data_IF_163565384714
#
_entry.id   IF_163565384714
#
_cell.length_a   1.000
_cell.length_b   1.000
_cell.length_c   1.000
_cell.angle_alpha   90.00
_cell.angle_beta   90.00
_cell.angle_gamma   90.00
#
_symmetry.space_group_name_H-M   'P 1'
#
loop_
_entity.id
_entity.type
_entity.pdbx_description
1 polymer ?
#
# COMPACT_ATOMS: atom_id res chain seq x y z
N UNK A 1 10.77 23.93 -15.70
CA UNK A 1 11.12 23.86 -13.76
C UNK A 1 11.93 24.53 -12.59
N UNK A 2 12.37 25.50 -13.21
CA UNK A 2 13.67 26.65 -12.58
C UNK A 2 12.72 27.22 -11.52
N UNK A 3 11.95 27.55 -10.75
CA UNK A 3 11.10 27.85 -9.88
C UNK A 3 10.93 26.11 -8.84
N UNK A 4 10.84 25.31 -9.39
CA UNK A 4 10.44 23.49 -9.00
C UNK A 4 11.19 23.72 -7.81
N UNK A 5 10.95 23.66 -6.47
CA UNK A 5 11.92 23.54 -5.18
C UNK A 5 11.61 21.59 -5.06
N UNK A 6 9.98 21.39 -4.76
CA UNK A 6 9.38 20.18 -4.38
C UNK A 6 8.51 19.55 -5.13
N UNK A 7 8.28 17.75 -5.29
CA UNK A 7 7.72 17.53 -5.95
C UNK A 7 7.27 16.10 -5.03
N UNK A 8 5.89 16.48 -4.82
CA UNK A 8 4.92 15.18 -3.65
C UNK A 8 4.20 14.47 -4.50
N UNK A 9 4.43 13.42 -4.50
CA UNK A 9 3.71 12.23 -4.68
C UNK A 9 2.39 11.15 -4.03
N UNK A 10 1.75 10.71 -4.11
CA UNK A 10 0.67 10.16 -3.32
C UNK A 10 -0.38 9.72 -4.57
N UNK A 11 -1.02 9.10 -3.66
CA UNK A 11 -2.15 7.81 -4.22
C UNK A 11 -1.90 6.39 -4.89
N UNK A 12 -0.79 6.60 -5.36
CA UNK A 12 -0.29 5.27 -6.10
C UNK A 12 1.71 5.01 -5.72
N UNK A 13 1.88 4.03 -5.97
CA UNK A 13 3.64 4.20 -5.80
C UNK A 13 4.26 4.94 -7.07
N UNK A 14 5.50 5.49 -6.50
CA UNK A 14 5.85 6.04 -7.89
C UNK A 14 7.17 4.75 -7.88
N UNK A 15 7.48 4.29 -9.36
CA UNK A 15 8.30 3.63 -10.29
C UNK A 15 9.22 4.51 -9.63
N UNK A 16 10.46 3.50 -9.34
CA UNK A 16 11.99 3.69 -9.24
C UNK A 16 12.71 4.35 -10.54
N UNK A 17 11.94 3.77 -11.57
CA UNK A 17 12.62 4.32 -12.58
C UNK A 17 12.35 6.05 -13.07
N UNK A 18 11.08 6.08 -12.39
CA UNK A 18 10.39 7.46 -12.46
C UNK A 18 11.28 8.42 -11.93
N UNK A 19 11.85 8.14 -10.37
CA UNK A 19 11.89 8.78 -9.21
C UNK A 19 13.91 8.64 -9.91
N UNK A 20 14.54 8.16 -10.48
CA UNK A 20 15.85 8.52 -11.16
C UNK A 20 15.57 9.14 -12.05
N UNK A 21 14.69 9.03 -13.57
CA UNK A 21 14.64 9.57 -14.23
C UNK A 21 14.35 11.52 -13.76
N UNK A 22 13.68 11.94 -12.82
CA UNK A 22 13.39 12.98 -12.16
C UNK A 22 14.91 13.48 -11.12
N UNK A 23 15.33 12.68 -10.74
CA UNK A 23 16.97 12.56 -9.98
C UNK A 23 18.06 13.01 -11.22
N UNK A 24 18.14 12.50 -12.54
CA UNK A 24 18.93 12.56 -13.25
C UNK A 24 18.94 13.85 -14.09
N UNK A 25 17.24 14.08 -14.36
CA UNK A 25 17.40 15.15 -15.17
C UNK A 25 17.03 16.11 -14.89
N UNK A 26 16.66 16.20 -13.55
CA UNK A 26 16.38 17.70 -12.94
C UNK A 26 16.93 17.83 -11.55
N UNK A 27 17.47 17.00 -10.97
CA UNK A 27 18.21 16.90 -9.47
C UNK A 27 17.31 17.22 -8.68
N UNK A 28 15.93 16.66 -8.99
CA UNK A 28 14.41 16.77 -7.77
C UNK A 28 13.86 15.78 -7.65
N UNK A 29 13.81 15.67 -6.22
CA UNK A 29 13.77 14.24 -5.37
C UNK A 29 12.15 14.13 -5.53
N UNK A 30 11.61 13.07 -5.81
CA UNK A 30 10.12 12.74 -5.53
C UNK A 30 10.13 12.51 -4.03
N UNK A 31 9.03 12.85 -3.23
CA UNK A 31 8.71 13.41 -2.11
C UNK A 31 7.52 12.06 -2.39
N UNK A 32 7.56 10.93 -1.76
CA UNK A 32 6.03 10.30 -1.95
C UNK A 32 5.58 10.37 -0.47
N UNK A 33 4.15 10.12 -0.54
CA UNK A 33 3.29 10.37 0.50
C UNK A 33 1.76 9.84 0.51
N UNK A 34 1.66 9.24 1.85
CA UNK A 34 0.46 8.59 2.00
C UNK A 34 -1.04 9.39 2.61
N UNK A 35 -1.87 8.72 2.25
CA UNK A 35 -3.15 9.18 2.87
C UNK A 35 -4.44 9.01 2.37
N UNK A 36 -5.39 9.26 2.61
CA UNK A 36 -6.99 9.08 2.64
C UNK A 36 -7.81 10.12 2.56
N UNK A 37 -9.13 10.35 2.10
CA UNK A 37 -9.93 11.66 1.69
C UNK A 37 -9.97 11.82 3.17
N UNK A 38 -10.74 11.22 4.10
CA UNK A 38 -10.90 11.03 5.17
C UNK A 38 -9.84 11.18 6.03
N UNK A 39 -8.84 12.21 5.83
CA UNK A 39 -7.41 12.63 6.77
C UNK A 39 -6.97 13.33 5.90
N UNK A 40 -8.19 14.51 5.66
CA UNK A 40 -7.38 15.54 5.04
C UNK A 40 -5.85 16.15 4.52
N UNK A 41 -5.68 15.53 3.48
CA UNK A 41 -5.72 14.16 2.94
C UNK A 41 -4.86 13.33 3.84
N UNK A 42 -3.57 13.96 4.05
CA UNK A 42 -2.20 13.32 4.39
C UNK A 42 -2.39 12.71 5.89
N UNK A 43 -1.76 11.48 5.54
CA UNK A 43 -1.38 10.79 6.49
C UNK A 43 0.02 10.52 6.95
N UNK A 44 0.78 10.26 6.11
CA UNK A 44 2.32 9.94 5.86
C UNK A 44 3.17 11.06 4.86
N UNK A 45 4.17 11.78 4.93
CA UNK A 45 4.61 12.14 4.12
C UNK A 45 6.25 12.09 4.04
N UNK A 46 7.20 12.18 2.76
CA UNK A 46 8.49 12.08 3.40
C UNK A 46 8.59 13.72 2.71
N UNK A 47 9.66 14.12 3.75
CA UNK A 47 10.25 15.88 3.49
C UNK A 47 11.64 15.43 2.94
N UNK A 48 11.98 16.94 2.73
CA UNK A 48 13.27 16.68 2.01
C UNK A 48 14.41 16.82 3.56
N UNK A 49 13.81 17.07 4.70
CA UNK A 49 14.82 16.77 5.78
C UNK A 49 14.93 15.25 6.24
N UNK A 50 13.67 14.60 6.07
CA UNK A 50 13.35 13.47 6.73
C UNK A 50 12.81 12.49 5.55
N UNK A 51 13.40 11.81 4.70
CA UNK A 51 13.39 11.03 3.46
C UNK A 51 14.21 9.68 3.42
N UNK A 52 13.12 8.78 2.85
CA UNK A 52 13.73 7.20 2.96
C UNK A 52 13.06 7.19 1.48
N UNK A 53 13.67 5.79 0.66
CA UNK A 53 13.60 5.69 -0.32
C UNK A 53 12.92 4.08 -0.08
N UNK A 54 11.53 4.08 -0.78
CA UNK A 54 10.54 2.51 -0.66
C UNK A 54 9.85 2.82 0.47
N UNK A 55 9.32 4.04 1.14
CA UNK A 55 8.69 4.62 2.17
C UNK A 55 7.67 5.54 1.73
N UNK A 56 6.88 5.71 2.39
CA UNK A 56 5.55 6.96 1.66
C UNK A 56 5.93 8.10 3.17
N UNK A 57 7.04 7.78 3.80
CA UNK A 57 7.46 9.09 4.90
C UNK A 57 7.16 8.52 6.53
N UNK A 58 7.65 10.18 7.60
CA UNK A 58 6.82 9.73 8.40
C UNK A 58 5.14 10.14 8.85
N UNK A 59 4.49 9.32 9.86
CA UNK A 59 2.96 10.32 10.15
C UNK A 59 3.37 11.88 10.64
N UNK A 60 2.16 12.20 10.25
CA UNK A 60 2.05 13.65 10.71
C UNK A 60 2.04 13.90 11.60
N UNK A 61 3.21 15.25 12.39
CA UNK A 61 2.97 15.84 13.74
C UNK A 61 1.00 15.55 14.29
N UNK A 62 0.94 15.10 15.63
CA UNK A 62 0.06 15.26 16.20
C UNK A 62 -1.27 14.12 15.59
N UNK A 63 -0.92 13.42 14.89
CA UNK A 63 -1.58 11.67 14.19
C UNK A 63 -0.73 10.77 15.46
N UNK A 64 -2.21 10.08 16.20
CA UNK A 64 -2.01 8.94 16.91
C UNK A 64 -2.40 7.69 15.98
N UNK A 65 -1.86 6.49 16.11
CA UNK A 65 -1.73 6.12 14.98
C UNK A 65 -1.58 4.28 15.99
N UNK A 66 -2.01 3.27 16.06
CA UNK A 66 -1.70 1.90 16.02
C UNK A 66 -1.84 1.02 15.15
N UNK A 67 -1.14 -0.08 15.30
CA UNK A 67 -1.14 -1.51 14.35
C UNK A 67 -1.77 -2.68 14.53
N UNK A 68 -3.16 -2.73 13.86
CA UNK A 68 -4.07 -3.95 14.79
C UNK A 68 -3.25 -5.30 14.00
N UNK A 69 -2.91 -6.47 14.69
CA UNK A 69 -2.20 -7.53 14.22
C UNK A 69 -3.10 -8.07 13.02
N UNK A 70 -2.91 -8.77 12.25
CA UNK A 70 -3.43 -9.23 10.65
C UNK A 70 -2.48 -10.66 11.35
N UNK A 71 -3.57 -11.94 11.39
CA UNK A 71 -3.23 -13.21 10.90
C UNK A 71 -2.39 -13.36 9.70
N UNK A 72 -1.38 -13.89 9.78
CA UNK A 72 -0.21 -14.34 8.96
C UNK A 72 0.46 -12.96 8.27
N UNK A 73 0.90 -12.04 9.26
CA UNK A 73 1.59 -10.43 8.76
C UNK A 73 2.21 -10.17 9.70
N UNK A 74 3.56 -11.40 9.49
CA UNK A 74 4.81 -11.09 10.91
C UNK A 74 5.05 -9.72 11.12
N UNK A 75 4.99 -8.80 9.75
CA UNK A 75 5.38 -7.65 10.36
C UNK A 75 4.90 -6.42 10.05
N UNK A 76 4.60 -5.74 10.89
CA UNK A 76 3.84 -4.67 10.27
C UNK A 76 2.00 -4.96 10.99
N UNK A 77 1.03 -4.38 10.67
CA UNK A 77 -0.66 -4.51 10.99
C UNK A 77 -1.55 -3.48 9.89
N UNK A 78 -2.57 -3.90 10.54
CA UNK A 78 -3.67 -2.70 9.76
C UNK A 78 -3.58 -1.32 10.44
N UNK A 79 -3.53 -0.35 9.47
CA UNK A 79 -2.95 1.25 9.92
C UNK A 79 -4.68 1.50 10.54
N UNK A 80 -4.64 1.84 11.73
CA UNK A 80 -5.48 3.03 12.73
C UNK A 80 -5.13 4.08 12.68
N UNK A 81 -5.44 5.29 12.36
CA UNK A 81 -5.17 6.68 13.11
C UNK A 81 -6.41 7.25 13.62
N UNK A 82 -5.69 8.18 15.09
CA UNK A 82 -6.51 9.01 15.17
C UNK A 82 -5.92 10.47 15.39
N UNK A 83 -6.39 12.00 15.26
CA UNK A 83 -6.21 13.32 14.98
C UNK A 83 -6.59 14.19 14.83
N UNK A 84 -6.32 15.67 14.15
CA UNK A 84 -6.86 16.49 14.36
C UNK A 84 -7.45 16.51 12.82
N UNK A 85 -6.77 16.07 11.76
CA UNK A 85 -6.84 15.52 10.25
C UNK A 85 -8.36 14.72 9.91
N UNK A 86 -8.19 13.60 11.02
CA UNK A 86 -9.54 12.76 10.68
C UNK A 86 -10.21 13.16 10.57
N UNK A 87 -11.28 12.71 9.68
CA UNK A 87 -12.93 13.55 9.45
C UNK A 87 -13.95 12.78 10.61
N UNK A 88 -15.17 13.89 10.79
CA UNK A 88 -15.88 13.98 11.59
C UNK A 88 -16.60 12.19 11.61
N UNK A 89 -16.83 12.23 10.41
CA UNK A 89 -17.70 10.82 10.09
C UNK A 89 -18.77 10.91 8.92
N UNK A 90 -18.82 9.92 8.23
CA UNK A 90 -19.67 9.50 7.54
C UNK A 90 -20.90 9.86 7.49
N UNK A 91 -21.82 10.66 6.20
CA UNK A 91 -23.31 11.14 6.01
C UNK A 91 -23.56 9.87 5.11
N UNK A 92 -24.52 8.47 5.63
CA UNK A 92 -24.73 7.46 4.96
C UNK A 92 -25.97 8.14 4.61
N UNK A 93 -26.87 7.64 3.40
CA UNK A 93 -27.38 7.50 2.35
C UNK A 93 -28.96 6.94 2.61
N UNK A 94 -28.59 5.66 3.36
CA UNK A 94 -29.74 5.10 4.73
C UNK A 94 -29.77 5.84 5.85
N UNK A 95 -29.03 7.03 6.56
CA UNK A 95 -29.21 7.77 7.42
C UNK A 95 -28.63 9.11 7.17
N UNK A 96 -29.59 9.67 6.53
CA UNK A 96 -29.24 11.37 6.24
C UNK A 96 -29.08 11.89 7.24
N UNK A 97 -28.19 13.23 7.48
CA UNK A 97 -28.65 13.86 8.93
C UNK A 97 -27.68 13.80 9.75
N UNK A 98 -27.65 12.20 9.75
CA UNK A 98 -26.70 11.56 11.14
C UNK A 98 -24.90 11.41 10.68
N UNK A 99 -24.58 12.10 11.48
CA UNK A 99 -22.84 11.78 11.30
C UNK A 99 -22.61 10.50 12.02
N UNK A 100 -21.76 9.69 11.02
CA UNK A 100 -21.78 8.57 11.82
C UNK A 100 -19.87 8.48 12.15
N UNK A 101 -19.54 9.01 12.98
CA UNK A 101 -17.91 9.18 13.23
C UNK A 101 -17.00 7.53 13.21
N UNK A 102 -15.86 7.84 12.88
CA UNK A 102 -15.33 6.65 13.08
C UNK A 102 -15.05 6.20 14.39
N UNK A 103 -15.16 4.93 14.81
CA UNK A 103 -15.37 3.89 15.89
C UNK A 103 -14.25 3.89 16.76
N UNK A 104 -14.82 5.14 18.32
CA UNK A 104 -13.83 4.70 19.33
C UNK A 104 -12.64 6.29 18.96
N UNK A 105 -13.22 7.14 17.37
CA UNK A 105 -12.32 7.80 17.23
C UNK A 105 -10.75 7.44 16.26
N UNK A 106 -10.91 6.16 16.08
CA UNK A 106 -10.46 5.52 15.14
C UNK A 106 -10.73 5.58 13.75
N UNK A 107 -9.92 5.91 12.83
CA UNK A 107 -10.27 5.72 11.62
C UNK A 107 -9.30 4.34 10.92
N UNK A 108 -9.89 3.85 10.35
CA UNK A 108 -9.79 2.71 9.84
C UNK A 108 -8.91 2.61 8.29
N UNK A 109 -7.46 2.77 8.07
CA UNK A 109 -7.32 2.72 6.69
C UNK A 109 -7.82 1.74 6.04
N UNK A 110 -8.12 0.79 6.31
CA UNK A 110 -7.87 -0.48 5.92
C UNK A 110 -6.44 -0.84 5.06
N UNK A 111 -5.47 -0.13 5.41
CA UNK A 111 -3.76 -0.51 4.71
C UNK A 111 -3.31 -1.51 5.90
N UNK A 112 -2.14 -2.10 5.29
CA UNK A 112 -1.43 -3.22 6.08
C UNK A 112 -0.17 -2.38 5.78
N UNK A 113 0.68 -1.96 6.94
CA UNK A 113 1.53 -1.15 6.86
C UNK A 113 2.42 -1.86 7.87
N UNK A 114 4.36 -1.23 7.72
CA UNK A 114 5.18 -1.66 8.39
C UNK A 114 5.55 -0.19 8.94
N UNK A 115 6.34 -0.27 10.12
CA UNK A 115 6.45 1.36 10.87
C UNK A 115 7.88 1.13 11.27
N UNK A 116 8.84 1.19 10.76
CA UNK A 116 10.40 1.17 11.33
C UNK A 116 10.44 1.94 12.59
N UNK A 117 11.79 1.71 13.16
CA UNK A 117 12.50 2.35 14.15
C UNK A 117 12.08 3.67 14.80
N UNK A 118 12.22 4.51 13.19
CA UNK A 118 13.14 5.74 12.83
C UNK A 118 11.47 6.35 12.41
N UNK A 119 10.65 5.52 12.26
CA UNK A 119 9.36 5.95 12.32
C UNK A 119 8.65 6.07 10.91
N UNK A 120 9.55 5.65 9.75
CA UNK A 120 9.26 5.66 8.69
C UNK A 120 7.97 4.70 8.31
N UNK A 121 7.29 4.75 7.28
CA UNK A 121 5.70 4.31 7.56
C UNK A 121 6.04 3.64 5.29
N UNK A 122 6.08 2.01 5.62
CA UNK A 122 5.93 0.93 4.35
C UNK A 122 4.12 0.76 4.57
N UNK A 123 4.07 1.16 3.03
CA UNK A 123 2.98 0.62 2.72
C UNK A 123 3.04 -0.95 2.22
N UNK A 124 2.34 -2.36 2.82
CA UNK A 124 2.48 -3.55 2.16
C UNK A 124 1.14 -4.14 1.57
N UNK A 125 0.44 -3.54 2.39
CA UNK A 125 -1.18 -3.73 0.52
C UNK A 125 -2.44 -3.37 1.39
N UNK A 126 -3.20 -3.33 1.22
CA UNK A 126 -4.66 -3.28 1.16
C UNK A 126 -4.87 -4.42 1.81
N UNK A 127 -6.04 -4.39 3.41
CA UNK A 127 -6.02 -6.11 3.85
C UNK A 127 -7.16 -6.33 3.01
N UNK A 128 -8.05 -6.02 2.51
CA UNK A 128 -9.02 -6.72 1.06
C UNK A 128 -8.39 -7.43 -0.20
N UNK A 129 -6.55 -7.19 -0.09
CA UNK A 129 -5.98 -7.23 -1.29
C UNK A 129 -4.67 -8.90 -0.52
N UNK A 130 -5.25 -9.27 0.13
CA UNK A 130 -4.63 -10.54 0.85
C UNK A 130 -5.76 -11.73 0.73
N UNK A 131 -4.98 -12.69 0.16
CA UNK A 131 -5.54 -13.98 0.28
C UNK A 131 -4.96 -15.23 0.98
N UNK A 132 -6.02 -15.76 2.01
CA UNK A 132 -5.83 -17.24 3.15
C UNK A 132 -5.45 -18.65 2.04
N UNK A 133 -4.26 -18.61 2.21
CA UNK A 133 -4.14 -19.26 0.86
C UNK A 133 -3.02 -20.58 2.02
N UNK A 134 -3.48 -21.80 2.17
CA UNK A 134 -3.30 -22.99 2.67
C UNK A 134 -3.07 -22.48 4.06
N UNK A 135 -3.74 -21.41 4.69
CA UNK A 135 -3.37 -21.20 6.06
C UNK A 135 -2.49 -19.55 6.33
N UNK A 136 -1.58 -19.62 5.18
CA UNK A 136 -0.54 -18.61 4.98
C UNK A 136 -1.71 -16.95 4.36
N UNK A 137 -1.20 -15.73 4.85
CA UNK A 137 -1.43 -14.64 4.02
C UNK A 137 -0.67 -14.25 2.91
N UNK A 138 -0.97 -14.07 1.81
CA UNK A 138 -0.72 -14.17 0.34
C UNK A 138 -1.10 -12.58 0.17
N UNK A 139 0.05 -11.26 -0.25
CA UNK A 139 -0.76 -10.23 -0.78
C UNK A 139 -0.88 -10.54 -2.24
N UNK A 140 -1.97 -9.82 -2.56
CA UNK A 140 -1.84 -10.34 -4.23
C UNK A 140 -1.12 -8.98 -4.71
N UNK A 141 -1.22 -8.12 -4.37
CA UNK A 141 -0.37 -6.73 -4.62
C UNK A 141 1.55 -7.43 -4.76
N UNK A 142 1.75 -8.01 -4.32
CA UNK A 142 3.37 -8.80 -3.91
C UNK A 142 3.40 -9.78 -5.26
N UNK A 143 2.13 -10.28 -5.46
CA UNK A 143 2.36 -11.25 -6.56
C UNK A 143 2.83 -10.83 -7.70
N UNK A 144 1.09 -9.81 -7.55
CA UNK A 144 1.49 -8.63 -9.28
C UNK A 144 2.70 -8.08 -9.25
N UNK A 145 3.36 -7.31 -8.43
CA UNK A 145 4.76 -7.16 -8.81
C UNK A 145 5.86 -8.15 -9.16
N UNK A 146 5.43 -9.50 -8.46
CA UNK A 146 6.44 -10.47 -9.07
C UNK A 146 6.21 -10.80 -10.60
N UNK A 147 5.21 -10.91 -10.88
CA UNK A 147 4.87 -11.39 -12.22
C UNK A 147 4.83 -10.31 -13.31
N UNK A 148 5.03 -8.62 -12.81
CA UNK A 148 5.30 -7.50 -13.32
C UNK A 148 7.06 -7.68 -13.48
N UNK A 149 7.85 -7.77 -12.98
CA UNK A 149 9.18 -7.74 -12.83
C UNK A 149 9.61 -9.15 -13.95
N UNK A 150 8.51 -10.10 -13.80
CA UNK A 150 9.19 -11.32 -14.92
C UNK A 150 8.25 -10.76 -16.67
N UNK A 151 7.90 -10.17 -16.36
CA UNK A 151 6.47 -9.94 -17.58
C UNK A 151 6.31 -8.10 -18.03
N UNK A 152 7.38 -7.60 -18.02
CA UNK A 152 7.24 -6.21 -17.95
C UNK A 152 6.04 -5.23 -18.89
N UNK A 153 5.96 -5.83 -20.37
CA UNK A 153 5.52 -5.37 -21.44
C UNK A 153 4.27 -5.69 -21.12
N UNK A 154 3.39 -6.77 -20.35
CA UNK A 154 2.00 -6.96 -19.91
C UNK A 154 0.87 -6.48 -19.06
N UNK A 155 -0.03 -6.50 -18.90
CA UNK A 155 -0.63 -6.12 -17.96
C UNK A 155 -1.00 -7.60 -17.29
N UNK A 156 -0.91 -7.08 -16.19
CA UNK A 156 -1.27 -8.27 -14.81
C UNK A 156 -1.99 -7.68 -13.82
N UNK A 157 -3.44 -9.05 -13.61
CA UNK A 157 -4.14 -9.02 -12.13
C UNK A 157 -4.21 -10.09 -11.45
N UNK A 158 -3.75 -10.32 -10.06
CA UNK A 158 -4.26 -11.47 -9.21
C UNK A 158 -5.62 -11.24 -8.82
N UNK A 159 -6.26 -11.57 -8.85
CA UNK A 159 -7.47 -11.93 -7.62
C UNK A 159 -7.24 -13.59 -6.78
N UNK A 160 -8.20 -13.39 -5.88
CA UNK A 160 -8.49 -14.76 -4.65
C UNK A 160 -10.10 -15.25 -5.01
N UNK A 161 -10.01 -16.92 -5.21
CA UNK A 161 -10.83 -17.35 -5.34
C UNK A 161 -10.95 -18.37 -4.36
N UNK A 162 -12.07 -19.07 -4.17
CA UNK A 162 -12.92 -20.03 -2.73
C UNK A 162 -12.01 -20.89 -3.54
N UNK A 163 -11.18 -21.79 -2.81
CA UNK A 163 -10.94 -23.09 -3.01
C UNK A 163 -11.22 -24.25 -1.70
N UNK A 164 -11.64 -25.24 -2.32
CA UNK A 164 -12.08 -26.20 -1.00
C UNK A 164 -11.07 -27.05 -0.09
N UNK A 165 -9.89 -27.13 -0.71
CA UNK A 165 -8.98 -27.29 0.21
C UNK A 165 -7.46 -26.96 0.85
N UNK A 166 -7.89 -25.40 -0.04
CA UNK A 166 -6.71 -24.68 0.89
C UNK A 166 -7.46 -23.08 1.22
N UNK A 167 -8.81 -23.11 1.47
CA UNK A 167 -9.61 -21.67 1.66
C UNK A 167 -9.46 -20.98 0.75
N UNK A 168 -8.62 -20.52 0.06
CA UNK A 168 -8.52 -19.89 -0.73
C UNK A 168 -7.08 -20.11 -1.90
N UNK A 169 -7.45 -19.68 -3.48
CA UNK A 169 -6.27 -19.67 -4.41
C UNK A 169 -5.98 -18.71 -5.33
N UNK A 170 -5.10 -18.32 -5.38
CA UNK A 170 -4.55 -17.17 -6.38
C UNK A 170 -4.92 -17.45 -7.74
N UNK A 171 -5.86 -16.60 -8.63
CA UNK A 171 -5.75 -17.08 -10.19
C UNK A 171 -5.11 -15.49 -10.48
N UNK A 172 -4.18 -15.67 -11.36
CA UNK A 172 -3.39 -14.60 -12.17
C UNK A 172 -4.70 -14.36 -13.31
N UNK A 173 -4.26 -13.07 -13.59
CA UNK A 173 -4.95 -12.90 -15.24
C UNK A 173 -4.05 -11.75 -15.81
N UNK A 174 -3.49 -12.83 -17.35
CA UNK A 174 -2.48 -12.38 -18.05
C UNK A 174 -2.59 -11.24 -18.93
N UNK A 175 -2.16 -10.53 -19.89
CA UNK A 175 -2.34 -10.33 -21.63
C UNK A 175 -1.77 -10.95 -22.45
N UNK A 176 -0.66 -11.84 -21.31
CA UNK A 176 0.56 -12.58 -21.92
C UNK A 176 0.00 -14.04 -22.12
N UNK A 177 -0.15 -14.30 -23.89
CA UNK A 177 -1.24 -15.43 -24.46
C UNK A 177 0.16 -16.46 -24.15
N UNK A 178 1.17 -16.64 -24.04
CA UNK A 178 2.34 -17.59 -23.49
C UNK A 178 3.03 -17.81 -22.72
N UNK A 179 1.93 -17.29 -21.17
CA UNK A 179 2.42 -17.50 -19.96
C UNK A 179 2.62 -18.71 -19.72
N UNK A 180 3.98 -19.00 -18.92
CA UNK A 180 4.26 -19.87 -18.76
C UNK A 180 4.55 -20.21 -17.50
N UNK A 181 3.97 -21.13 -16.43
CA UNK A 181 3.82 -21.22 -14.94
C UNK A 181 5.06 -21.66 -14.20
N UNK A 182 6.46 -22.38 -15.31
CA UNK A 182 7.14 -22.62 -14.43
C UNK A 182 8.22 -21.39 -13.86
N UNK A 183 8.43 -19.93 -14.79
CA UNK A 183 9.15 -19.18 -14.54
C UNK A 183 8.83 -18.54 -13.43
N UNK A 184 6.90 -18.28 -13.15
CA UNK A 184 6.30 -17.74 -12.17
C UNK A 184 6.85 -18.39 -11.34
N UNK A 185 6.42 -19.67 -10.70
CA UNK A 185 6.99 -20.37 -9.38
C UNK A 185 8.77 -20.58 -9.09
N UNK A 186 9.27 -20.71 -10.05
CA UNK A 186 10.74 -20.56 -9.28
C UNK A 186 11.01 -18.88 -8.92
N UNK A 187 10.22 -17.81 -9.51
CA UNK A 187 10.67 -16.20 -9.32
C UNK A 187 9.67 -16.42 -8.04
N UNK A 188 8.86 -17.27 -7.91
CA UNK A 188 7.65 -16.81 -6.19
C UNK A 188 8.63 -17.85 -5.30
N UNK A 189 9.29 -19.07 -5.31
CA UNK A 189 10.36 -19.32 -4.22
C UNK A 189 11.52 -18.77 -4.52
N UNK A 190 11.67 -18.16 -5.05
CA UNK A 190 13.12 -17.44 -4.71
C UNK A 190 12.67 -15.87 -4.09
N UNK A 191 11.89 -15.51 -4.05
CA UNK A 191 10.74 -14.46 -3.04
C UNK A 191 9.75 -15.00 -1.66
N UNK A 192 10.65 -15.79 -1.71
CA UNK A 192 9.93 -16.46 0.02
C UNK A 192 8.53 -16.52 -0.30
N UNK A 193 7.82 -17.46 -1.49
CA UNK A 193 6.09 -17.68 -1.73
C UNK A 193 6.11 -19.36 -1.79
#
# INVERSE_FOLDING_TARGET
>A
FYALRYVFAGAERVREETRRQWMEKFGLRILEGYGATECAPVIAVNSPMHFRAGSVGRLLPGLDHRLEPVPGVEEGGRLLVAGPNVMLGYLKFDNPGALEPPPEGWYDTGDIVDIDEDGYVRILGRAKRFAKVAGEMVSLGAVENLVSALWPEEMHAVVALPDARKGEQLVLLTERRDADRAPLLEAAKASGF
#
